data_IF_347368609935
#
_entry.id   IF_347368609935
#
_cell.length_a   1.000
_cell.length_b   1.000
_cell.length_c   1.000
_cell.angle_alpha   90.00
_cell.angle_beta   90.00
_cell.angle_gamma   90.00
#
_symmetry.space_group_name_H-M   'P 1'
#
loop_
_entity.id
_entity.type
_entity.pdbx_description
1 polymer ?
#
# COMPACT_ATOMS: atom_id res chain seq x y z
N UNK A 1 -8.59 17.00 7.69
CA UNK A 1 -7.82 18.08 7.33
C UNK A 1 -7.65 18.33 6.28
N UNK A 2 -8.18 19.68 5.18
CA UNK A 2 -7.93 19.58 3.70
C UNK A 2 -6.45 19.71 3.56
N UNK A 3 -5.44 20.27 4.92
CA UNK A 3 -3.81 20.80 4.14
C UNK A 3 -3.00 19.56 3.60
N UNK A 4 -3.54 18.56 4.23
CA UNK A 4 -2.79 16.97 4.05
C UNK A 4 -3.09 16.11 3.61
N UNK A 5 -2.84 15.93 2.61
CA UNK A 5 -3.49 14.51 1.48
C UNK A 5 -3.02 13.23 2.07
N UNK A 6 -3.25 12.76 3.35
CA UNK A 6 -2.79 11.87 4.37
C UNK A 6 -3.64 11.26 4.68
N UNK A 7 -4.23 9.89 4.85
CA UNK A 7 -5.08 9.28 6.32
C UNK A 7 -4.90 9.31 7.26
N UNK A 8 -5.57 9.53 8.01
CA UNK A 8 -4.76 9.53 9.56
C UNK A 8 -5.76 8.36 10.38
N UNK A 9 -4.87 7.85 11.55
CA UNK A 9 -5.85 6.72 11.65
C UNK A 9 -6.68 7.07 13.07
N UNK A 10 -6.08 8.16 13.63
CA UNK A 10 -6.40 9.13 14.91
C UNK A 10 -6.77 10.58 14.55
N UNK A 11 -7.79 10.83 14.56
CA UNK A 11 -8.26 12.30 14.64
C UNK A 11 -9.42 12.44 15.98
N UNK A 12 -9.05 14.10 16.58
CA UNK A 12 -10.19 13.99 17.36
C UNK A 12 -11.67 14.00 16.98
N UNK A 13 -12.56 13.99 17.39
CA UNK A 13 -14.55 13.38 17.29
C UNK A 13 -14.75 14.77 16.16
N UNK A 14 -14.00 16.12 15.76
CA UNK A 14 -14.07 17.32 15.31
C UNK A 14 -13.55 16.83 13.30
N UNK A 15 -13.03 15.77 13.42
CA UNK A 15 -12.05 15.50 12.01
C UNK A 15 -10.40 16.55 12.63
N UNK A 16 -10.28 16.75 13.84
CA UNK A 16 -8.93 17.50 13.88
C UNK A 16 -7.57 16.64 14.02
N UNK A 17 -6.80 16.98 14.01
CA UNK A 17 -5.23 16.63 14.10
C UNK A 17 -5.07 16.81 15.69
N UNK A 18 -4.34 15.36 16.19
CA UNK A 18 -3.67 15.15 17.40
C UNK A 18 -2.56 15.26 17.34
N UNK A 19 -1.51 16.02 18.16
CA UNK A 19 -0.19 16.02 18.10
C UNK A 19 0.56 14.61 19.21
N UNK A 20 -0.01 13.64 19.21
CA UNK A 20 0.47 12.85 20.05
C UNK A 20 1.44 11.84 19.35
N UNK A 21 1.99 10.73 19.31
CA UNK A 21 3.26 9.82 19.03
C UNK A 21 1.77 8.94 18.10
N UNK A 22 0.68 8.84 18.71
CA UNK A 22 -0.68 7.40 18.17
C UNK A 22 -1.05 8.51 16.75
N UNK A 23 -1.26 10.27 17.45
CA UNK A 23 -2.15 10.87 16.38
C UNK A 23 -1.01 11.11 15.10
N UNK A 24 0.04 11.06 15.15
CA UNK A 24 1.02 11.27 14.26
C UNK A 24 1.41 10.09 13.35
N UNK A 25 1.06 8.82 13.89
CA UNK A 25 1.22 7.32 13.18
C UNK A 25 0.59 7.54 12.03
N UNK A 26 1.41 7.12 11.04
CA UNK A 26 0.80 6.51 9.58
C UNK A 26 0.77 4.67 9.22
N UNK A 27 -0.79 4.27 9.44
CA UNK A 27 -0.99 2.80 9.61
C UNK A 27 -0.74 2.64 7.92
N UNK A 28 0.57 2.29 7.38
CA UNK A 28 0.55 2.47 5.84
C UNK A 28 -0.35 1.03 5.94
N UNK A 29 -0.48 -0.11 6.08
CA UNK A 29 -1.17 -0.83 5.26
C UNK A 29 -2.85 -0.67 5.60
N UNK A 30 -3.43 -0.31 6.53
CA UNK A 30 -4.59 0.37 6.79
C UNK A 30 -4.93 1.64 5.27
N UNK A 31 -4.24 2.24 5.35
CA UNK A 31 -4.01 3.56 4.70
C UNK A 31 -4.47 2.94 3.07
N UNK A 32 -3.77 1.82 2.55
CA UNK A 32 -3.76 1.54 1.34
C UNK A 32 -4.80 -0.07 1.33
N UNK A 33 -5.29 -0.43 2.52
CA UNK A 33 -6.74 -1.01 2.48
C UNK A 33 -7.69 -0.22 2.57
N UNK A 34 -8.00 1.11 2.79
CA UNK A 34 -8.39 1.94 2.84
C UNK A 34 -8.80 3.37 0.84
N UNK A 35 -7.89 2.90 1.12
CA UNK A 35 -7.42 3.31 -0.58
C UNK A 35 -8.70 2.35 -1.74
N UNK A 36 -7.78 1.24 -1.33
CA UNK A 36 -8.36 -0.10 -2.23
C UNK A 36 -9.93 -0.06 -2.00
N UNK A 37 -10.59 0.17 -1.17
CA UNK A 37 -11.98 0.38 -0.90
C UNK A 37 -12.92 1.08 -1.31
N UNK A 38 -12.24 3.06 -1.15
CA UNK A 38 -12.33 3.62 -2.21
C UNK A 38 -11.87 3.90 -3.33
N UNK A 39 -11.59 3.53 -3.92
CA UNK A 39 -11.26 2.74 -5.42
C UNK A 39 -12.04 1.87 -5.91
N UNK A 40 -12.70 1.09 -5.57
CA UNK A 40 -13.37 -0.23 -5.60
C UNK A 40 -15.46 0.43 -5.47
N UNK A 41 -15.42 1.31 -4.34
CA UNK A 41 -16.69 2.31 -4.76
C UNK A 41 -16.46 3.40 -5.63
N UNK A 42 -15.43 3.89 -6.21
CA UNK A 42 -15.36 4.93 -7.41
C UNK A 42 -15.61 4.18 -8.53
N UNK A 43 -14.83 2.80 -8.81
CA UNK A 43 -15.40 2.16 -9.99
C UNK A 43 -16.90 2.01 -9.86
N UNK A 44 -17.51 1.36 -9.21
CA UNK A 44 -19.01 1.78 -9.37
C UNK A 44 -19.78 2.61 -9.61
N UNK A 45 -19.65 3.98 -9.06
CA UNK A 45 -20.10 5.44 -9.06
C UNK A 45 -19.38 6.07 -9.86
N UNK A 46 -18.32 5.96 -10.59
CA UNK A 46 -17.74 6.99 -11.77
C UNK A 46 -17.15 8.19 -10.88
N UNK A 47 -16.98 8.04 -9.56
CA UNK A 47 -16.51 9.48 -8.62
C UNK A 47 -14.46 9.20 -9.36
N UNK A 48 -14.88 10.10 -10.70
CA UNK A 48 -13.30 10.04 -10.90
C UNK A 48 -12.37 11.02 -10.20
N UNK A 49 -12.89 11.95 -9.92
CA UNK A 49 -12.10 13.18 -8.47
C UNK A 49 -11.71 12.14 -7.52
N UNK A 50 -12.74 11.38 -6.57
CA UNK A 50 -12.01 10.77 -5.47
C UNK A 50 -10.97 9.49 -5.95
N UNK A 51 -11.45 9.34 -6.84
CA UNK A 51 -10.28 8.24 -6.83
C UNK A 51 -8.59 8.76 -7.09
N UNK A 52 -8.69 9.99 -8.21
CA UNK A 52 -7.12 10.55 -8.57
C UNK A 52 -7.01 11.10 -6.99
N UNK A 53 -8.07 11.66 -6.45
CA UNK A 53 -7.44 12.18 -4.75
C UNK A 53 -6.64 10.96 -4.03
N UNK A 54 -7.28 10.10 -3.53
CA UNK A 54 -7.30 8.33 -3.23
C UNK A 54 -5.94 8.08 -3.66
N UNK A 55 -5.54 8.24 -5.11
CA UNK A 55 -4.17 7.68 -5.41
C UNK A 55 -3.28 8.34 -4.86
N UNK A 56 -3.67 9.97 -5.14
CA UNK A 56 -2.64 10.44 -4.26
C UNK A 56 -2.03 10.36 -2.67
N UNK A 57 -2.77 10.09 -2.22
CA UNK A 57 -2.52 9.68 -1.16
C UNK A 57 -1.67 8.08 -1.29
N UNK A 58 -2.24 7.24 -1.64
CA UNK A 58 -1.38 5.64 -1.79
C UNK A 58 0.05 6.11 -2.42
N UNK A 59 0.18 7.21 -3.20
CA UNK A 59 1.61 7.70 -4.13
C UNK A 59 2.51 8.08 -2.74
N UNK A 60 1.81 9.21 -1.91
CA UNK A 60 2.58 9.86 -0.91
C UNK A 60 3.06 8.56 0.28
N UNK A 61 2.02 7.60 0.42
CA UNK A 61 2.19 6.45 2.05
C UNK A 61 3.52 5.78 0.78
N UNK A 62 3.60 5.72 -0.08
CA UNK A 62 4.38 4.89 -1.00
C UNK A 62 6.02 5.54 -0.76
N UNK A 63 6.01 6.83 -0.82
CA UNK A 63 7.06 7.44 -0.75
C UNK A 63 7.90 7.63 0.60
N UNK A 64 6.78 7.81 1.74
CA UNK A 64 7.00 8.02 3.11
C UNK A 64 7.46 6.66 3.83
N UNK A 65 6.91 5.44 3.42
CA UNK A 65 7.02 4.48 4.19
C UNK A 65 7.94 3.66 3.54
N UNK A 66 8.11 3.54 2.08
CA UNK A 66 8.91 2.74 1.48
C UNK A 66 10.88 2.39 1.97
N UNK A 67 11.26 1.92 2.85
CA UNK A 67 12.74 1.68 3.30
C UNK A 67 13.50 1.58 2.14
N UNK A 68 14.51 2.83 1.47
CA UNK A 68 15.32 2.67 0.99
C UNK A 68 16.51 2.16 1.42
N UNK A 69 16.84 1.82 2.09
CA UNK A 69 18.49 0.90 3.11
C UNK A 69 18.00 -0.64 2.69
N UNK A 70 16.95 -1.14 3.03
CA UNK A 70 16.35 -2.37 3.07
C UNK A 70 14.94 -2.74 2.27
N UNK A 71 14.76 -2.20 1.32
CA UNK A 71 13.26 -1.99 0.32
C UNK A 71 12.53 -2.69 1.46
N UNK A 72 11.07 -2.61 1.13
CA UNK A 72 9.88 -2.78 1.54
C UNK A 72 9.02 -1.71 2.13
N UNK A 73 8.02 -1.62 2.44
CA UNK A 73 7.22 -0.49 3.39
C UNK A 73 7.57 -0.81 4.42
N UNK A 74 7.64 0.03 5.50
CA UNK A 74 7.62 -0.14 6.97
C UNK A 74 5.92 -0.17 7.69
N UNK A 75 5.62 -0.58 8.44
CA UNK A 75 4.26 -0.96 9.10
C UNK A 75 3.83 0.27 8.93
N UNK A 76 4.20 1.43 9.94
CA UNK A 76 4.52 2.35 10.47
C UNK A 76 5.20 3.56 10.46
N UNK A 77 4.54 5.06 9.91
CA UNK A 77 5.71 5.82 9.42
C UNK A 77 4.80 7.42 10.71
N UNK A 78 5.93 8.03 10.91
CA UNK A 78 5.28 9.08 11.86
C UNK A 78 5.25 10.88 10.60
N UNK A 79 4.05 11.09 10.40
CA UNK A 79 3.49 12.33 9.83
C UNK A 79 4.53 13.28 10.02
N UNK A 80 5.54 13.73 10.82
CA UNK A 80 6.40 14.94 10.88
C UNK A 80 7.87 13.98 11.22
N UNK A 81 8.05 13.01 10.60
CA UNK A 81 9.13 12.31 10.72
C UNK A 81 9.97 11.72 12.05
N UNK A 82 8.96 11.96 13.04
CA UNK A 82 9.89 11.97 14.11
C UNK A 82 10.09 10.46 14.44
N UNK A 83 11.08 10.11 15.25
CA UNK A 83 11.47 8.75 16.09
C UNK A 83 10.11 7.96 16.56
N UNK A 84 10.18 7.06 16.12
CA UNK A 84 9.13 5.66 16.11
C UNK A 84 9.04 5.43 17.33
N UNK A 85 8.03 5.44 18.56
CA UNK A 85 8.43 4.55 19.53
C UNK A 85 7.30 3.41 19.97
N UNK A 86 6.95 2.88 18.48
CA UNK A 86 6.12 1.79 17.84
C UNK A 86 7.43 0.58 17.53
N UNK A 87 7.41 -0.39 18.96
CA UNK A 87 8.25 -1.74 17.90
C UNK A 87 8.57 -1.82 17.03
N UNK A 88 7.44 -2.40 16.32
CA UNK A 88 7.09 -2.84 14.95
C UNK A 88 7.01 -2.19 13.99
N UNK A 89 7.36 -1.37 13.75
CA UNK A 89 7.30 0.32 12.90
C UNK A 89 7.89 0.32 11.70
N UNK A 90 9.31 -0.68 11.70
CA UNK A 90 10.03 -0.93 10.84
C UNK A 90 10.07 -2.27 10.53
N UNK A 91 9.09 -3.09 11.05
CA UNK A 91 8.96 -4.73 10.20
C UNK A 91 8.22 -4.91 9.16
N UNK A 92 8.66 -5.52 8.16
CA UNK A 92 7.96 -5.59 7.36
C UNK A 92 6.57 -6.56 7.18
N UNK A 93 5.19 -6.21 7.07
CA UNK A 93 4.42 -7.18 7.24
C UNK A 93 3.61 -7.58 5.86
N UNK A 94 3.51 -8.99 4.96
CA UNK A 94 2.97 -9.41 3.77
C UNK A 94 1.75 -8.85 3.95
N UNK A 95 1.21 -8.81 4.44
CA UNK A 95 -0.86 -8.05 4.12
C UNK A 95 -0.24 -6.28 3.48
N UNK A 96 0.61 -5.97 4.64
CA UNK A 96 1.03 -4.32 3.96
C UNK A 96 1.99 -3.89 2.53
N UNK A 97 2.39 -4.70 2.35
CA UNK A 97 3.14 -5.08 0.97
C UNK A 97 1.63 -5.35 -0.55
N UNK A 98 1.08 -6.69 0.53
CA UNK A 98 0.30 -7.13 -0.76
C UNK A 98 -1.54 -6.32 -1.20
N UNK A 99 -1.54 -5.55 0.07
CA UNK A 99 -2.46 -4.43 0.09
C UNK A 99 -2.32 -3.80 -1.15
N UNK A 100 -0.90 -3.11 -0.66
CA UNK A 100 -0.54 -1.54 -1.60
C UNK A 100 -0.34 -2.00 -3.09
N UNK A 101 0.08 -3.23 -3.50
CA UNK A 101 -0.07 -3.80 -4.87
C UNK A 101 -1.20 -4.15 -5.25
N UNK A 102 -1.99 -4.29 -4.54
CA UNK A 102 -3.34 -4.29 -4.81
C UNK A 102 -4.34 -2.67 -5.09
N UNK A 103 -4.03 -2.25 -4.28
CA UNK A 103 -4.39 -0.73 -4.39
C UNK A 103 -3.87 0.26 -5.77
N UNK A 104 -2.33 0.02 -5.43
CA UNK A 104 -1.44 0.64 -6.80
C UNK A 104 -1.86 -0.06 -8.00
N UNK A 105 -2.24 -0.98 -8.37
CA UNK A 105 -2.53 -1.69 -9.85
C UNK A 105 -4.32 -1.12 -9.91
N UNK A 106 -4.95 -1.49 -9.21
CA UNK A 106 -6.28 -0.55 -9.19
C UNK A 106 -5.95 0.85 -9.75
N UNK A 107 -5.32 1.48 -8.77
CA UNK A 107 -5.20 3.17 -8.66
C UNK A 107 -4.90 3.05 -10.41
N UNK A 108 -4.01 2.83 -11.04
CA UNK A 108 -2.66 2.91 -12.04
C UNK A 108 -4.48 2.33 -13.48
N UNK A 109 -5.25 1.21 -13.11
CA UNK A 109 -6.32 1.26 -14.27
C UNK A 109 -7.69 2.32 -14.21
N UNK A 110 -7.93 2.95 -13.25
CA UNK A 110 -8.72 4.19 -12.89
C UNK A 110 -8.28 5.33 -13.30
N UNK A 111 -7.01 5.53 -13.19
CA UNK A 111 -6.36 6.64 -13.40
C UNK A 111 -5.58 6.97 -14.23
N UNK A 112 -5.10 6.12 -14.77
CA UNK A 112 -4.02 6.07 -15.51
C UNK A 112 -2.46 6.88 -15.12
N UNK A 113 -2.37 7.48 -13.66
CA UNK A 113 -1.45 7.54 -13.28
C UNK A 113 -0.05 6.89 -12.80
N UNK A 114 1.06 7.28 -14.14
CA UNK A 114 2.36 6.74 -14.02
C UNK A 114 3.00 5.90 -12.99
N UNK A 115 3.34 6.78 -11.93
CA UNK A 115 4.25 6.16 -10.40
C UNK A 115 3.24 4.77 -9.73
N UNK A 116 1.91 5.06 -10.50
CA UNK A 116 1.00 3.80 -10.06
C UNK A 116 2.04 2.50 -10.13
N UNK A 117 2.39 2.32 -11.66
CA UNK A 117 2.77 1.49 -12.30
C UNK A 117 4.41 1.08 -11.39
N UNK A 118 4.97 2.05 -11.60
CA UNK A 118 6.32 2.09 -11.15
C UNK A 118 6.60 1.68 -9.67
N UNK A 119 5.82 2.00 -8.64
CA UNK A 119 5.21 1.84 -7.41
C UNK A 119 5.12 0.11 -7.47
N UNK A 120 4.27 -0.13 -7.93
CA UNK A 120 3.59 -1.21 -7.88
C UNK A 120 4.38 -2.13 -8.22
N UNK A 121 5.53 -2.32 -9.13
CA UNK A 121 6.72 -2.77 -9.96
C UNK A 121 8.21 -3.24 -8.70
N UNK A 122 7.84 -1.53 -8.09
CA UNK A 122 8.95 -1.99 -7.29
C UNK A 122 8.53 -2.85 -6.16
N UNK A 123 7.33 -2.61 -5.28
CA UNK A 123 6.51 -2.96 -4.16
C UNK A 123 6.36 -4.85 -4.59
N UNK A 124 6.18 -5.32 -5.52
CA UNK A 124 5.96 -6.55 -6.09
C UNK A 124 7.12 -7.12 -6.13
N UNK A 125 8.33 -6.95 -6.63
CA UNK A 125 9.69 -7.00 -7.22
C UNK A 125 9.94 -7.54 -5.33
N UNK A 126 10.15 -6.54 -4.29
CA UNK A 126 10.21 -6.60 -3.51
C UNK A 126 9.55 -8.13 -2.46
N UNK A 127 8.44 -7.69 -2.68
CA UNK A 127 7.36 -8.57 -2.05
C UNK A 127 7.73 -10.41 -2.44
N UNK A 128 7.71 -10.60 -3.77
CA UNK A 128 7.76 -11.57 -4.14
C UNK A 128 9.51 -11.98 -3.89
N UNK A 129 10.12 -11.74 -3.62
CA UNK A 129 11.44 -11.95 -3.53
C UNK A 129 11.76 -12.45 -1.96
N UNK A 130 10.88 -11.64 -1.59
CA UNK A 130 11.28 -12.17 0.29
C UNK A 130 9.91 -12.67 1.68
N UNK A 131 9.13 -12.77 0.77
CA UNK A 131 7.28 -13.23 1.58
C UNK A 131 7.21 -14.52 1.04
N UNK A 132 7.15 -15.59 0.11
CA UNK A 132 7.30 -16.50 -0.17
C UNK A 132 8.47 -17.68 0.76
N UNK A 133 7.52 -18.36 1.65
CA UNK A 133 8.53 -19.32 2.06
C UNK A 133 8.97 -20.23 1.16
N UNK A 134 10.25 -20.72 0.84
CA UNK A 134 10.97 -21.48 -0.48
C UNK A 134 10.60 -23.15 0.67
N UNK A 135 10.73 -23.10 2.28
CA UNK A 135 11.21 -24.60 2.62
C UNK A 135 9.59 -25.42 2.97
N UNK A 136 8.68 -23.78 3.10
CA UNK A 136 6.83 -24.30 3.59
C UNK A 136 5.89 -24.19 2.59
N UNK A 137 5.02 -24.17 2.54
CA UNK A 137 3.96 -24.34 1.94
C UNK A 137 3.53 -22.73 2.49
N UNK A 138 2.91 -21.34 1.88
CA UNK A 138 2.71 -20.01 1.80
C UNK A 138 3.55 -19.04 2.48
N UNK A 139 3.37 -18.26 3.02
CA UNK A 139 4.04 -16.95 3.33
C UNK A 139 4.59 -16.53 4.75
N UNK A 140 6.06 -16.30 4.96
CA UNK A 140 6.07 -15.41 6.07
C UNK A 140 5.10 -14.33 6.48
N UNK A 141 4.32 -14.51 7.56
CA UNK A 141 3.59 -12.97 7.85
C UNK A 141 4.27 -11.71 7.93
N UNK A 142 5.39 -11.89 8.78
CA UNK A 142 6.41 -10.76 8.51
C UNK A 142 7.35 -10.83 8.63
N UNK A 143 8.45 -10.19 8.67
CA UNK A 143 10.10 -10.41 8.29
C UNK A 143 10.32 -9.26 9.27
N UNK A 144 12.02 -9.20 9.69
CA UNK A 144 12.70 -7.93 9.46
C UNK A 144 13.30 -7.26 9.16
N UNK A 145 14.30 -6.10 9.59
CA UNK A 145 15.07 -5.87 8.52
C UNK A 145 16.57 -6.07 7.82
N UNK A 146 16.83 -7.13 8.35
CA UNK A 146 17.45 -8.03 7.79
C UNK A 146 16.66 -9.64 6.81
N UNK A 147 15.54 -9.51 6.87
CA UNK A 147 14.54 -9.90 6.11
C UNK A 147 14.41 -11.80 6.57
N UNK A 148 15.09 -11.91 7.60
CA UNK A 148 14.82 -12.78 8.74
C UNK A 148 13.09 -13.02 8.89
N UNK A 149 12.29 -14.33 8.84
CA UNK A 149 11.35 -14.52 9.40
C UNK A 149 10.89 -14.11 10.88
N UNK A 150 10.08 -13.25 11.38
CA UNK A 150 9.78 -13.00 13.06
C UNK A 150 9.13 -14.29 13.41
N UNK A 151 8.24 -14.68 12.45
CA UNK A 151 7.41 -15.77 12.74
C UNK A 151 7.66 -17.06 12.46
N UNK A 152 7.48 -18.44 12.67
CA UNK A 152 7.28 -19.77 11.99
C UNK A 152 5.70 -19.52 11.79
N UNK A 153 4.80 -19.11 12.32
CA UNK A 153 3.43 -19.21 12.05
C UNK A 153 3.29 -18.22 10.35
N UNK A 154 2.29 -18.99 9.76
CA UNK A 154 1.57 -18.69 8.61
C UNK A 154 0.54 -17.65 8.87
N UNK A 155 -0.36 -17.61 9.98
CA UNK A 155 -1.31 -17.05 10.15
C UNK A 155 -1.34 -16.67 12.07
N UNK A 156 -1.88 -15.34 11.91
CA UNK A 156 -1.84 -15.31 13.22
C UNK A 156 -3.30 -14.54 13.83
N UNK A 157 -3.71 -14.02 14.99
CA UNK A 157 -5.41 -13.42 14.89
C UNK A 157 -5.70 -12.17 14.43
N UNK A 158 -4.21 -11.73 14.29
CA UNK A 158 -4.51 -10.44 13.65
C UNK A 158 -3.93 -10.15 12.02
N UNK A 159 -3.84 -11.19 11.41
CA UNK A 159 -3.01 -11.49 10.06
C UNK A 159 -3.38 -12.63 9.86
N UNK A 160 -4.69 -13.27 8.97
CA UNK A 160 -4.99 -14.68 8.29
C UNK A 160 -4.67 -14.35 6.99
N UNK A 161 -5.24 -15.95 6.15
CA UNK A 161 -4.71 -15.76 4.66
C UNK A 161 -5.88 -14.79 3.94
N UNK A 162 -6.57 -13.84 4.51
CA UNK A 162 -7.35 -13.28 3.75
C UNK A 162 -7.08 -11.78 2.83
N UNK A 163 -6.50 -11.27 3.50
CA UNK A 163 -5.81 -9.93 2.24
C UNK A 163 -4.67 -10.41 1.56
N UNK A 164 -4.12 -12.03 1.60
CA UNK A 164 -3.22 -12.72 0.98
C UNK A 164 -3.95 -13.14 -0.42
N UNK A 165 -5.18 -13.83 0.00
CA UNK A 165 -5.91 -14.58 -1.01
C UNK A 165 -6.62 -13.34 -1.86
N UNK A 166 -7.15 -12.13 -1.03
CA UNK A 166 -7.78 -11.76 -1.52
C UNK A 166 -7.06 -10.03 -2.60
N UNK A 167 -6.11 -10.08 -2.32
CA UNK A 167 -5.39 -8.91 -2.57
C UNK A 167 -4.60 -9.60 -4.06
N UNK A 168 -4.06 -10.73 -4.08
CA UNK A 168 -3.58 -11.55 -5.39
C UNK A 168 -4.62 -11.42 -6.05
N UNK A 169 -5.78 -12.20 -5.78
CA UNK A 169 -7.10 -12.67 -6.91
C UNK A 169 -7.12 -11.50 -7.24
N UNK A 170 -7.90 -10.24 -6.77
CA UNK A 170 -7.69 -8.88 -7.46
C UNK A 170 -6.73 -8.06 -8.16
N UNK A 171 -5.60 -8.41 -7.92
CA UNK A 171 -4.39 -7.99 -9.02
C UNK A 171 -4.29 -8.72 -10.01
N UNK A 172 -4.46 -10.25 -9.92
CA UNK A 172 -4.07 -11.13 -10.94
C UNK A 172 -5.93 -10.41 -12.24
N UNK A 173 -7.18 -10.10 -11.64
CA UNK A 173 -8.19 -9.96 -12.23
C UNK A 173 -7.96 -8.44 -12.97
N UNK A 174 -7.33 -7.28 -12.15
CA UNK A 174 -6.70 -5.85 -12.44
C UNK A 174 -6.05 -5.82 -13.58
N UNK A 175 -4.74 -6.66 -13.55
CA UNK A 175 -3.96 -6.95 -14.35
C UNK A 175 -4.46 -7.26 -15.76
N UNK A 176 -5.74 -7.93 -15.98
CA UNK A 176 -6.04 -8.76 -16.87
C UNK A 176 -6.57 -7.71 -18.10
N UNK A 177 -7.73 -6.56 -16.45
CA UNK A 177 -8.29 -5.92 -17.26
C UNK A 177 -7.09 -4.68 -17.96
N UNK A 178 -6.19 -4.16 -17.33
CA UNK A 178 -4.95 -2.98 -17.83
C UNK A 178 -4.41 -3.65 -19.06
N UNK A 179 -4.90 -4.86 -19.52
CA UNK A 179 -3.74 -5.25 -20.99
C UNK A 179 -4.46 -4.87 -22.22
N UNK A 180 -5.50 -4.90 -21.69
CA UNK A 180 -7.07 -4.43 -22.88
C UNK A 180 -6.82 -2.90 -22.47
N UNK A 181 -6.02 -1.90 -21.88
CA UNK A 181 -5.47 -0.43 -22.09
C UNK A 181 -4.37 -0.11 -23.32
N UNK A 182 -5.34 0.30 -23.83
CA UNK A 182 -4.04 1.05 -25.21
C UNK A 182 -3.17 1.42 -24.31
N UNK A 183 -2.06 2.00 -25.18
CA UNK A 183 -0.74 2.10 -24.26
C UNK A 183 -1.10 3.54 -24.54
N UNK A 184 -0.61 4.57 -23.37
CA UNK A 184 -0.53 5.77 -22.91
C UNK A 184 -0.17 6.51 -24.02
N UNK A 185 -0.66 6.64 -25.38
CA UNK A 185 0.03 7.09 -26.24
C UNK A 185 0.99 8.60 -26.54
N UNK A 186 2.21 8.20 -26.96
CA UNK A 186 3.59 9.15 -27.06
C UNK A 186 3.01 10.23 -27.87
N UNK A 187 2.01 11.14 -27.69
CA UNK A 187 1.58 12.11 -28.36
C UNK A 187 2.69 13.30 -28.05
N UNK A 188 3.31 13.01 -28.17
CA UNK A 188 4.74 14.37 -27.95
C UNK A 188 4.90 14.64 -29.65
N UNK A 189 3.44 15.32 -30.09
CA UNK A 189 3.95 15.74 -31.20
C UNK A 189 4.94 17.17 -31.32
N UNK A 190 6.22 16.90 -32.16
CA UNK A 190 6.81 17.72 -32.87
C UNK A 190 5.35 18.50 -34.17
N UNK A 191 5.55 19.63 -33.74
CA UNK A 191 4.96 20.60 -35.30
C UNK A 191 6.00 21.31 -34.74
#
# INVERSE_FOLDING_TARGET
DRRTDILREYILPEGAFVNTPEGRRLNVGLTFQTVGYLLDFCAENGNRKLAAQVVTWSLRICERAWDEATGGLNQYVDMKDQPSIFPNAQQKWAFVQIEAISCLVKGYLQTRHPDCSKWFKRIHDYTFAHFPDPKHIGWHVAIDQHRSPLLSAKAIPETNCFSLIRCLAETAQTLTKCDSLQPAGRNAGLR
#
